data_IF_555304157197
#
_entry.id   IF_555304157197
#
_cell.length_a   1.000
_cell.length_b   1.000
_cell.length_c   1.000
_cell.angle_alpha   90.00
_cell.angle_beta   90.00
_cell.angle_gamma   90.00
#
_symmetry.space_group_name_H-M   'P 1'
#
loop_
_entity.id
_entity.type
_entity.pdbx_description
1 polymer ?
#
# COMPACT_ATOMS: atom_id res chain seq x y z
N UNK A 1 -0.94 15.43 0.76
CA UNK A 1 -1.40 14.44 -0.17
C UNK A 1 -1.56 13.19 0.54
N UNK A 2 -2.41 12.37 0.94
CA UNK A 2 -1.91 10.96 2.20
C UNK A 2 -1.90 10.02 1.49
N UNK A 3 -1.12 8.92 1.59
CA UNK A 3 -0.74 7.73 0.73
C UNK A 3 -0.96 6.77 1.46
N UNK A 4 -1.56 5.66 1.34
CA UNK A 4 -2.16 4.61 2.38
C UNK A 4 -1.30 3.54 1.40
N UNK A 5 -1.35 2.60 2.32
CA UNK A 5 -0.84 1.52 2.02
C UNK A 5 -1.33 0.03 2.83
N UNK A 6 -1.64 -0.64 2.30
CA UNK A 6 -3.24 -1.99 2.42
C UNK A 6 -2.25 -3.36 2.34
N UNK A 7 -1.84 -4.11 3.09
CA UNK A 7 -1.03 -5.11 2.82
C UNK A 7 -2.26 -6.73 3.29
N UNK A 8 -1.98 -7.94 2.70
CA UNK A 8 -2.86 -8.76 2.96
C UNK A 8 -1.90 -10.25 2.82
N UNK A 9 -1.74 -10.80 3.31
CA UNK A 9 -0.69 -12.20 3.45
C UNK A 9 -1.34 -13.31 2.50
N UNK A 10 -2.40 -12.96 2.32
CA UNK A 10 -3.16 -14.32 1.45
C UNK A 10 -4.28 -13.44 -0.10
N UNK A 11 -4.67 -14.56 -0.65
CA UNK A 11 -4.82 -13.66 -1.55
C UNK A 11 -6.25 -13.76 -1.49
N UNK A 12 -7.19 -14.87 -1.02
CA UNK A 12 -8.39 -15.01 -0.40
C UNK A 12 -8.40 -14.05 0.66
N UNK A 13 -8.09 -13.23 1.60
CA UNK A 13 -8.55 -12.32 2.49
C UNK A 13 -9.16 -11.28 1.74
N UNK A 14 -10.06 -10.69 1.96
CA UNK A 14 -10.67 -9.53 1.20
C UNK A 14 -10.09 -8.08 1.80
N UNK A 15 -9.73 -7.25 1.20
CA UNK A 15 -8.78 -6.15 1.41
C UNK A 15 -9.77 -4.79 1.94
N UNK A 16 -10.84 -5.19 1.13
CA UNK A 16 -12.64 -4.03 1.41
C UNK A 16 -12.35 -3.33 2.45
N UNK A 17 -12.58 -4.39 4.03
CA UNK A 17 -12.81 -3.60 4.94
C UNK A 17 -11.02 -2.60 5.23
N UNK A 18 -9.84 -2.59 5.09
CA UNK A 18 -8.61 -1.64 5.11
C UNK A 18 -9.20 -0.63 4.09
N UNK A 19 -9.78 -1.12 3.03
CA UNK A 19 -9.69 0.31 2.11
C UNK A 19 -11.02 1.03 2.48
N UNK A 20 -11.93 0.60 3.15
CA UNK A 20 -12.82 1.37 3.20
C UNK A 20 -12.54 2.13 4.62
N UNK A 21 -11.77 1.72 5.37
CA UNK A 21 -11.68 2.79 6.46
C UNK A 21 -10.29 3.45 5.88
N UNK A 22 -9.73 3.27 4.97
CA UNK A 22 -9.16 4.03 4.76
C UNK A 22 -9.19 5.32 3.47
N UNK A 23 -10.01 4.95 3.29
CA UNK A 23 -11.53 5.92 2.44
C UNK A 23 -12.09 6.67 3.28
N UNK A 24 -12.59 6.27 4.29
CA UNK A 24 -13.27 7.20 5.38
C UNK A 24 -12.29 8.19 5.90
N UNK A 25 -10.47 7.58 6.00
CA UNK A 25 -10.04 8.80 6.32
C UNK A 25 -9.29 10.05 5.78
N UNK A 26 -10.32 9.32 4.27
CA UNK A 26 -9.90 10.77 3.36
C UNK A 26 -8.57 10.38 2.50
N UNK A 27 -8.24 9.33 2.27
CA UNK A 27 -6.60 8.84 2.24
C UNK A 27 -6.93 9.18 0.38
N UNK A 28 -6.43 9.61 -0.60
CA UNK A 28 -6.65 9.71 -2.13
C UNK A 28 -5.70 8.80 -3.13
N UNK A 29 -5.02 8.14 -2.28
CA UNK A 29 -4.04 6.80 -2.87
C UNK A 29 -3.79 5.72 -2.11
N UNK A 30 -4.69 4.58 -1.96
CA UNK A 30 -4.42 3.34 -1.81
C UNK A 30 -3.67 2.35 -2.87
N UNK A 31 -2.33 1.93 -2.33
CA UNK A 31 -1.89 0.64 -2.58
C UNK A 31 -2.01 -0.13 -2.23
N UNK A 32 -2.22 -1.45 -3.18
CA UNK A 32 -2.73 -2.78 -2.31
C UNK A 32 -1.51 -3.74 -2.67
N UNK A 33 -1.22 -4.41 -1.69
CA UNK A 33 -0.33 -5.19 -1.67
C UNK A 33 -0.77 -6.82 -1.80
N UNK A 34 -0.81 -7.54 -2.12
CA UNK A 34 -1.36 -9.39 -2.00
C UNK A 34 -0.29 -10.04 -2.16
N UNK A 35 0.51 -10.29 -1.03
CA UNK A 35 1.68 -10.74 -0.94
C UNK A 35 1.79 -12.34 -0.25
N UNK A 36 2.02 -13.56 -0.62
CA UNK A 36 1.79 -14.79 0.69
C UNK A 36 2.42 -14.73 1.47
N UNK A 37 2.24 -15.42 3.10
CA UNK A 37 3.42 -15.41 3.78
C UNK A 37 4.51 -15.05 3.75
N UNK A 38 5.05 -15.88 2.44
CA UNK A 38 6.29 -16.27 2.22
C UNK A 38 7.21 -15.69 1.07
N UNK A 39 6.61 -14.61 0.60
CA UNK A 39 6.56 -13.57 0.07
C UNK A 39 7.44 -12.65 0.63
N UNK A 40 8.66 -12.45 0.29
CA UNK A 40 9.59 -11.18 0.71
C UNK A 40 9.67 -9.97 -0.51
N UNK A 41 9.22 -10.18 -1.41
CA UNK A 41 9.52 -9.24 -2.27
C UNK A 41 8.11 -8.41 -2.21
N UNK A 42 8.32 -7.27 -1.73
CA UNK A 42 7.48 -6.07 -1.52
C UNK A 42 7.75 -5.23 -2.57
N UNK A 43 7.08 -5.42 -3.90
CA UNK A 43 7.34 -4.21 -5.60
C UNK A 43 6.78 -2.83 -5.04
N UNK A 44 5.21 -2.66 -4.78
CA UNK A 44 4.87 -2.04 -4.37
C UNK A 44 4.88 -1.26 -3.14
N UNK A 45 5.51 -1.41 -2.00
CA UNK A 45 6.32 -0.96 -0.51
C UNK A 45 7.37 -0.28 -1.47
N UNK A 46 7.92 -0.83 -2.20
CA UNK A 46 8.92 0.27 -2.94
C UNK A 46 8.84 1.25 -3.53
N UNK A 47 7.87 0.79 -4.38
CA UNK A 47 7.34 2.07 -5.60
C UNK A 47 6.79 3.21 -4.60
N UNK A 48 5.75 2.86 -3.24
CA UNK A 48 5.24 3.93 -2.47
C UNK A 48 6.05 4.81 -1.33
N UNK A 49 7.72 3.72 -1.18
CA UNK A 49 8.72 4.31 -0.91
C UNK A 49 9.49 5.53 -2.04
N UNK A 50 9.59 5.23 -3.50
CA UNK A 50 9.88 5.92 -4.03
C UNK A 50 9.09 7.06 -4.66
N UNK A 51 7.68 6.91 -4.27
CA UNK A 51 6.45 8.17 -4.04
C UNK A 51 6.63 9.32 -3.33
N UNK A 52 7.13 8.39 -2.13
CA UNK A 52 7.20 9.19 -0.32
C UNK A 52 8.47 9.87 -0.33
N UNK A 53 9.50 9.34 -0.61
CA UNK A 53 11.07 9.71 -0.74
C UNK A 53 11.46 10.33 -1.80
N UNK A 54 10.70 11.95 -1.89
CA UNK A 54 11.24 13.27 -2.41
C UNK A 54 12.12 13.05 -2.70
N UNK A 55 12.74 12.77 -4.44
CA UNK A 55 14.18 12.41 -4.27
C UNK A 55 14.75 14.06 -3.73
N UNK A 56 15.51 14.26 -3.55
CA UNK A 56 16.24 15.57 -3.60
C UNK A 56 16.64 15.77 -5.22
N UNK A 57 15.87 17.14 -4.95
CA UNK A 57 16.60 17.46 -6.58
C UNK A 57 17.82 18.24 -6.46
N UNK A 58 18.70 17.29 -7.09
CA UNK A 58 20.39 17.64 -7.61
C UNK A 58 19.98 18.81 -8.16
#
# INVERSE_FOLDING_TARGET
MRISYARVSTQEQDNGAQIAALEVAGCSRIFEEKASAGCWDRPELHRLLDKLVVKPKS
#
